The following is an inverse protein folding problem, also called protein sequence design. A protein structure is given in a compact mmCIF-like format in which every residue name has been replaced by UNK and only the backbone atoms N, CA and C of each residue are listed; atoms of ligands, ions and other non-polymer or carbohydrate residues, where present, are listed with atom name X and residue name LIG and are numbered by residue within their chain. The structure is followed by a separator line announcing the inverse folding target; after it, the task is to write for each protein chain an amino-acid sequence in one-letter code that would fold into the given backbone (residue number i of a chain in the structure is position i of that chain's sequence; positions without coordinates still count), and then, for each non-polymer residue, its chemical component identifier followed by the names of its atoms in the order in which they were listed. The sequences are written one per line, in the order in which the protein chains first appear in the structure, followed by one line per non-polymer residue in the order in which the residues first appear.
data_IF_024326008118
#
_entry.id   IF_024326008118
#
_cell.length_a   1.000
_cell.length_b   1.000
_cell.length_c   1.000
_cell.angle_alpha   90.00
_cell.angle_beta   90.00
_cell.angle_gamma   90.00
#
_symmetry.space_group_name_H-M   'P 1'
#
loop_
_entity.id
_entity.type
_entity.pdbx_description
1 polymer ?
#
# COMPACT_ATOMS: atom_id res chain seq x y z
N UNK A 1 17.52 5.63 -2.65
CA UNK A 1 17.54 4.13 -3.55
C UNK A 1 15.89 3.27 -2.74
N UNK A 2 15.12 2.55 -3.59
CA UNK A 2 14.01 2.35 -3.38
C UNK A 2 14.36 0.94 -3.58
N UNK A 3 13.02 -0.05 -2.81
CA UNK A 3 13.00 -1.46 -2.85
C UNK A 3 12.04 -1.54 -3.80
N UNK A 4 11.96 -2.70 -4.60
CA UNK A 4 10.78 -3.54 -5.71
C UNK A 4 10.28 -4.17 -4.51
N UNK A 5 9.03 -3.82 -4.59
CA UNK A 5 7.77 -4.40 -3.54
C UNK A 5 6.64 -5.78 -4.54
N UNK A 6 6.91 -6.77 -5.13
CA UNK A 6 6.50 -7.94 -6.07
C UNK A 6 5.69 -8.66 -4.95
N UNK A 7 4.47 -8.70 -5.45
CA UNK A 7 3.35 -10.05 -4.82
C UNK A 7 3.57 -9.38 -2.91
N UNK A 8 3.65 -10.53 -2.50
CA UNK A 8 3.86 -10.26 -0.46
C UNK A 8 5.00 -10.50 -0.67
N UNK A 9 6.09 -8.96 0.17
CA UNK A 9 7.25 -8.65 0.41
C UNK A 9 7.24 -8.27 1.86
N UNK A 10 8.69 -8.95 2.01
CA UNK A 10 8.41 -9.01 3.82
C UNK A 10 9.73 -7.88 4.21
N UNK A 11 9.92 -7.14 4.74
CA UNK A 11 10.79 -5.62 5.01
C UNK A 11 11.49 -5.54 6.04
N UNK A 12 12.67 -5.29 6.23
CA UNK A 12 13.42 -5.58 7.81
C UNK A 12 14.37 -4.36 7.50
N UNK A 13 14.20 -3.12 8.44
CA UNK A 13 15.64 -1.62 8.17
C UNK A 13 17.01 -2.60 8.17
N UNK A 14 18.23 -2.36 7.25
CA UNK A 14 19.35 -3.12 7.55
C UNK A 14 20.06 -2.51 9.16
N UNK A 15 20.03 -1.56 9.63
CA UNK A 15 20.52 -1.35 10.50
C UNK A 15 19.37 -2.26 11.86
N UNK A 16 18.40 -2.69 11.90
CA UNK A 16 17.47 -3.78 12.57
C UNK A 16 18.55 -4.91 12.85
N UNK A 17 18.37 -5.44 11.72
CA UNK A 17 18.91 -6.77 10.89
C UNK A 17 20.56 -6.50 11.87
N UNK A 18 21.33 -5.43 11.31
CA UNK A 18 22.84 -5.64 12.36
C UNK A 18 22.81 -5.55 13.63
N UNK A 19 21.75 -4.96 14.19
CA UNK A 19 21.18 -4.88 15.56
C UNK A 19 21.16 -6.02 16.62
N UNK A 20 20.08 -6.40 16.04
CA UNK A 20 18.89 -7.65 16.89
C UNK A 20 19.05 -8.93 16.16
N UNK A 21 19.42 -8.42 14.80
CA UNK A 21 19.38 -10.48 13.65
C UNK A 21 20.59 -10.87 14.04
N UNK A 22 20.39 -12.60 14.89
CA UNK A 22 21.68 -12.98 15.30
C UNK A 22 22.17 -13.72 13.61
N UNK A 23 24.24 -13.10 13.53
CA UNK A 23 24.57 -13.72 12.66
C UNK A 23 24.49 -12.27 11.49
N UNK A 24 23.79 -11.24 11.70
CA UNK A 24 23.65 -10.15 11.33
C UNK A 24 22.83 -10.03 9.92
N UNK A 25 23.54 -9.29 8.68
CA UNK A 25 23.36 -8.81 7.73
C UNK A 25 23.80 -10.40 6.49
N UNK A 26 24.79 -10.85 7.18
CA UNK A 26 25.44 -12.61 6.07
C UNK A 26 24.60 -13.43 6.22
N UNK A 27 23.79 -14.07 7.59
CA UNK A 27 23.06 -14.77 7.98
C UNK A 27 21.95 -14.47 7.34
N UNK A 28 21.13 -13.05 7.75
CA UNK A 28 19.77 -12.67 7.04
C UNK A 28 19.67 -13.22 5.36
N UNK A 29 20.78 -12.57 4.74
CA UNK A 29 20.63 -12.96 3.21
C UNK A 29 20.60 -14.50 3.25
N UNK A 30 21.36 -15.42 3.64
CA UNK A 30 21.11 -16.75 3.61
C UNK A 30 19.64 -17.35 4.72
N UNK A 31 18.55 -16.55 4.75
CA UNK A 31 17.76 -17.10 5.60
C UNK A 31 17.01 -17.37 4.34
N UNK A 32 16.50 -16.89 3.88
CA UNK A 32 14.87 -17.18 2.44
C UNK A 32 15.29 -18.01 1.50
N UNK A 33 14.28 -17.70 0.34
CA UNK A 33 14.18 -18.62 -0.55
C UNK A 33 15.74 -18.07 -1.71
N UNK A 34 16.51 -18.53 -2.07
CA UNK A 34 17.36 -18.21 -3.17
C UNK A 34 16.72 -17.15 -4.42
N UNK A 35 17.28 -15.89 -4.47
CA UNK A 35 17.02 -15.12 -5.45
C UNK A 35 15.87 -13.57 -4.96
N UNK A 36 14.95 -14.26 -4.17
CA UNK A 36 13.95 -13.41 -3.87
C UNK A 36 14.85 -11.99 -2.62
N UNK A 37 15.77 -12.31 -2.57
CA UNK A 37 16.17 -11.30 -1.47
C UNK A 37 16.71 -9.91 -2.59
N UNK A 38 16.38 -8.98 -1.50
CA UNK A 38 16.46 -7.54 -1.82
C UNK A 38 17.40 -7.16 -1.39
N UNK A 39 17.84 -5.51 -1.94
CA UNK A 39 18.28 -4.78 -0.60
C UNK A 39 18.93 -3.22 -1.17
N UNK A 40 19.04 -2.43 -0.98
CA UNK A 40 19.18 -0.74 -1.25
C UNK A 40 19.72 -0.28 -0.45
N UNK A 41 20.61 -1.13 0.45
CA UNK A 41 21.52 -0.66 1.71
C UNK A 41 20.77 -0.08 2.69
N UNK A 42 19.68 0.31 2.40
CA UNK A 42 18.64 1.20 4.00
C UNK A 42 17.71 -0.14 4.41
N UNK A 43 17.21 -1.30 3.40
CA UNK A 43 16.30 -1.97 3.90
C UNK A 43 16.55 -3.08 3.06
N UNK A 44 16.33 -4.37 3.51
CA UNK A 44 16.00 -5.17 3.20
C UNK A 44 15.15 -6.17 3.17
N UNK A 45 15.06 -7.08 2.04
CA UNK A 45 13.56 -7.57 1.55
C UNK A 45 13.14 -8.88 1.06
N UNK A 46 12.29 -9.92 1.29
CA UNK A 46 12.14 -11.15 0.57
C UNK A 46 10.38 -10.77 0.02
N UNK A 47 10.83 -11.36 -1.12
CA UNK A 47 9.28 -11.37 -1.87
C UNK A 47 8.86 -12.77 -2.15
N UNK A 48 7.57 -13.04 -1.67
CA UNK A 48 6.93 -14.47 -2.06
C UNK A 48 5.36 -14.12 -2.85
N UNK A 49 5.48 -15.46 -3.67
CA UNK A 49 4.00 -15.52 -4.03
C UNK A 49 2.93 -15.64 -3.48
N UNK A 50 2.95 -15.44 -2.31
CA UNK A 50 1.54 -15.55 -1.16
C UNK A 50 2.04 -15.77 -0.04
N UNK A 51 0.70 -15.65 0.74
CA UNK A 51 0.98 -15.78 2.41
C UNK A 51 1.38 -17.01 2.73
N UNK A 52 0.83 -18.54 2.25
CA UNK A 52 1.59 -19.57 2.85
C UNK A 52 2.99 -19.57 3.02
N UNK A 53 3.88 -19.03 2.04
CA UNK A 53 5.11 -18.50 2.60
C UNK A 53 5.84 -17.61 3.34
N UNK A 54 5.06 -16.46 3.37
CA UNK A 54 5.46 -15.21 3.75
C UNK A 54 5.40 -15.69 5.01
N UNK A 55 4.54 -15.73 5.74
CA UNK A 55 3.77 -16.20 6.89
C UNK A 55 4.69 -16.79 7.84
N UNK A 56 5.06 -18.29 7.64
CA UNK A 56 6.34 -19.03 7.96
C UNK A 56 7.59 -17.85 8.14
N UNK A 57 8.07 -17.63 7.07
CA UNK A 57 9.38 -16.14 6.98
C UNK A 57 9.17 -15.49 7.83
N UNK A 58 8.17 -15.01 8.33
CA UNK A 58 8.40 -13.64 9.37
C UNK A 58 7.86 -14.53 10.88
N UNK A 59 7.65 -14.90 11.12
CA UNK A 59 7.82 -16.30 12.16
C UNK A 59 9.15 -16.44 12.43
N UNK A 60 9.98 -16.77 11.39
CA UNK A 60 10.92 -17.32 11.83
C UNK A 60 11.90 -16.08 12.31
N UNK A 61 11.78 -14.96 11.59
CA UNK A 61 12.43 -13.72 12.01
C UNK A 61 11.64 -13.09 13.50
N UNK A 62 10.85 -13.81 13.54
CA UNK A 62 10.30 -13.22 14.78
C UNK A 62 11.07 -14.01 16.39
N UNK A 63 11.22 -15.38 15.99
CA UNK A 63 11.75 -16.96 16.59
C UNK A 63 13.15 -16.39 16.53
N UNK A 64 14.14 -15.01 15.84
CA UNK A 64 15.38 -14.95 15.94
C UNK A 64 15.44 -13.32 16.41
N UNK A 65 14.50 -13.32 17.41
CA UNK A 65 14.49 -11.63 18.36
C UNK A 65 13.67 -10.40 17.28
N UNK A 66 13.43 -10.40 16.51
CA UNK A 66 12.86 -9.09 15.75
C UNK A 66 11.20 -9.29 16.20
N UNK A 67 11.18 -8.16 16.28
CA UNK A 67 9.32 -7.69 17.02
C UNK A 67 8.74 -7.77 15.65
N UNK A 68 7.45 -8.13 15.08
CA UNK A 68 6.83 -8.16 13.93
C UNK A 68 6.05 -6.66 14.30
N UNK A 69 5.31 -6.86 15.00
CA UNK A 69 4.61 -5.83 15.42
C UNK A 69 4.27 -5.15 17.11
N UNK A 70 3.68 -3.95 17.30
CA UNK A 70 3.50 -3.60 18.67
C UNK A 70 2.52 -2.78 18.58
N UNK A 71 1.90 -2.73 20.39
CA UNK A 71 0.98 -2.56 20.54
C UNK A 71 0.29 -2.93 21.81
N UNK A 72 -0.47 -2.14 22.33
CA UNK A 72 -1.11 -2.63 23.65
C UNK A 72 -2.76 -2.83 23.25
N UNK A 73 -2.82 -3.94 23.99
CA UNK A 73 -4.65 -4.36 24.27
C UNK A 73 -5.59 -2.81 24.23
N UNK A 74 -5.88 -2.47 23.11
CA UNK A 74 -7.38 -1.21 22.68
C UNK A 74 -6.67 -0.35 22.01
N UNK A 75 -5.29 -0.33 21.51
CA UNK A 75 -4.19 0.64 20.96
C UNK A 75 -4.73 -0.12 19.17
N UNK A 76 -4.28 0.83 18.13
CA UNK A 76 -3.88 0.09 17.28
C UNK A 76 -2.74 -0.61 16.80
N UNK A 77 -2.47 -1.60 16.41
CA UNK A 77 -1.50 -2.44 16.24
C UNK A 77 -0.42 -1.84 15.25
N UNK A 78 0.68 -1.58 14.98
CA UNK A 78 1.56 -1.01 13.74
C UNK A 78 3.12 -1.99 13.82
N UNK A 79 3.49 -2.27 12.54
CA UNK A 79 5.12 -2.82 12.43
C UNK A 79 5.89 -2.46 13.67
N UNK A 80 6.80 -2.58 14.08
CA UNK A 80 7.78 -2.72 15.14
C UNK A 80 9.36 -2.83 14.15
N UNK A 81 9.81 -4.31 14.03
CA UNK A 81 11.24 -4.67 13.42
C UNK A 81 10.60 -4.90 11.78
N UNK A 82 10.27 -5.57 11.56
CA UNK A 82 9.49 -5.74 10.28
C UNK A 82 8.12 -5.64 9.60
N UNK A 83 8.22 -5.11 8.19
CA UNK A 83 6.83 -4.76 7.72
C UNK A 83 6.43 -5.72 6.66
N UNK A 84 5.49 -5.96 6.48
CA UNK A 84 4.52 -6.54 5.53
C UNK A 84 3.71 -6.23 4.40
N UNK A 85 4.33 -6.04 3.01
CA UNK A 85 3.31 -5.28 2.14
C UNK A 85 3.02 -6.22 1.23
N UNK A 86 1.55 -6.05 0.54
CA UNK A 86 0.98 -6.43 -0.47
C UNK A 86 1.10 -5.20 -1.71
N UNK A 87 1.64 -5.76 -3.01
CA UNK A 87 1.70 -4.96 -4.22
C UNK A 87 0.39 -4.08 -4.65
N UNK A 88 -0.53 -5.17 -4.25
CA UNK A 88 -1.92 -4.51 -4.45
C UNK A 88 -2.68 -3.61 -3.24
N UNK A 89 -2.10 -3.80 -2.22
CA UNK A 89 -2.84 -2.86 -0.86
C UNK A 89 -2.11 -2.35 -0.33
N UNK A 90 -0.91 -2.51 -0.51
CA UNK A 90 0.29 -1.65 0.45
C UNK A 90 0.33 -1.93 1.70
N UNK A 91 0.78 -1.45 2.56
CA UNK A 91 0.95 -1.61 4.24
C UNK A 91 -0.14 -1.99 4.96
N UNK A 92 -0.24 -3.09 5.60
CA UNK A 92 -1.36 -3.33 5.95
C UNK A 92 -2.17 -3.03 7.60
N UNK A 93 -0.74 -2.87 7.75
CA UNK A 93 -0.46 -2.07 9.31
C UNK A 93 0.24 -0.83 8.81
N UNK A 94 0.06 0.62 9.79
CA UNK A 94 1.07 1.35 10.22
C UNK A 94 2.20 1.07 10.32
N UNK A 95 3.55 1.66 9.58
CA UNK A 95 4.75 1.79 9.91
C UNK A 95 4.90 3.31 10.09
N UNK A 96 6.23 3.41 10.82
CA UNK A 96 6.38 4.76 11.49
C UNK A 96 7.71 4.87 10.22
N UNK A 97 8.50 3.87 10.22
CA UNK A 97 9.95 4.01 9.32
C UNK A 97 9.62 3.12 8.13
N UNK A 98 9.14 3.14 7.73
CA UNK A 98 8.57 2.56 6.17
C UNK A 98 7.63 4.03 5.48
N UNK A 99 8.15 3.80 4.30
CA UNK A 99 7.39 4.38 3.34
C UNK A 99 7.18 3.27 1.91
N UNK A 100 5.72 3.80 1.29
CA UNK A 100 5.36 2.75 0.52
C UNK A 100 4.65 3.83 -0.61
N UNK A 101 5.04 3.74 -1.93
CA UNK A 101 4.33 4.65 -3.29
C UNK A 101 4.21 3.48 -4.44
N UNK A 102 3.16 4.02 -5.17
CA UNK A 102 2.93 3.38 -6.37
C UNK A 102 3.84 4.33 -7.08
N UNK A 103 4.68 3.90 -7.85
CA UNK A 103 5.63 4.24 -9.21
C UNK A 103 5.10 3.11 -10.32
N UNK A 104 4.21 4.35 -11.34
CA UNK A 104 3.64 3.64 -12.29
C UNK A 104 2.71 2.61 -12.14
N UNK A 105 3.36 1.31 -12.28
CA UNK A 105 2.73 0.07 -11.66
C UNK A 105 3.33 -0.38 -10.80
N UNK A 106 4.11 -0.19 -10.12
CA UNK A 106 5.42 -1.03 -8.86
C UNK A 106 5.05 -0.62 -7.69
N UNK A 107 4.78 -1.18 -6.94
CA UNK A 107 4.88 -1.10 -5.65
C UNK A 107 6.15 -0.72 -5.41
N UNK A 108 6.73 0.23 -5.04
CA UNK A 108 8.12 0.01 -4.17
C UNK A 108 7.77 1.09 -2.99
N UNK A 109 8.99 0.69 -1.92
CA UNK A 109 9.46 1.10 -0.32
C UNK A 109 10.46 1.74 -0.29
N UNK A 110 10.74 2.26 0.44
CA UNK A 110 11.70 3.02 0.86
C UNK A 110 12.00 3.08 2.33
N UNK A 111 13.03 3.79 2.87
CA UNK A 111 13.57 3.80 4.57
C UNK A 111 13.15 5.54 4.91
N UNK A 112 11.91 5.93 5.78
CA UNK A 112 11.48 7.04 5.77
C UNK A 112 12.76 8.06 6.04
N UNK A 113 12.67 9.34 5.58
CA UNK A 113 13.58 10.20 5.30
C UNK A 113 14.96 10.20 4.43
N UNK A 114 14.96 8.70 3.61
CA UNK A 114 16.04 8.60 2.72
C UNK A 114 15.83 9.05 1.30
N UNK A 115 16.54 9.49 0.56
CA UNK A 115 16.02 10.37 -1.22
C UNK A 115 15.34 9.04 -2.12
N UNK A 116 14.46 9.25 -2.42
CA UNK A 116 13.60 8.59 -3.66
C UNK A 116 14.76 8.55 -4.86
N UNK A 117 15.01 7.29 -4.90
CA UNK A 117 16.08 7.10 -5.96
C UNK A 117 15.61 5.92 -7.03
N UNK A 118 16.68 5.07 -7.38
CA UNK A 118 16.48 4.34 -8.53
C UNK A 118 16.18 3.04 -7.91
N UNK A 119 15.33 2.36 -8.35
CA UNK A 119 14.31 1.15 -8.03
C UNK A 119 15.47 0.02 -7.85
N UNK A 120 15.67 -0.81 -6.95
CA UNK A 120 16.75 -2.19 -6.37
C UNK A 120 15.70 -3.27 -6.78
N UNK A 121 15.93 -4.38 -7.71
CA UNK A 121 15.13 -5.16 -7.73
C UNK A 121 16.04 -6.95 -7.09
N UNK A 122 15.22 -7.61 -7.10
CA UNK A 122 15.82 -9.11 -6.33
C UNK A 122 16.95 -10.02 -6.92
N UNK A 123 17.69 -10.10 -6.44
CA UNK A 123 18.77 -10.78 -6.45
C UNK A 123 18.65 -11.56 -8.06
N UNK A 124 17.61 -12.51 -8.75
CA UNK A 124 17.60 -13.32 -9.27
C UNK A 124 16.85 -13.04 -10.69
N UNK A 125 16.34 -11.33 -10.24
CA UNK A 125 15.63 -11.14 -11.79
C UNK A 125 17.24 -10.57 -12.74
N UNK A 126 16.56 -10.96 -14.20
CA UNK A 126 17.93 -10.86 -14.83
C UNK A 126 17.26 -9.65 -15.92
N UNK A 127 18.40 -9.02 -16.36
CA UNK A 127 18.46 -7.68 -16.75
C UNK A 127 17.25 -7.83 -18.08
N UNK A 128 17.26 -9.18 -18.93
CA UNK A 128 15.89 -8.81 -19.73
C UNK A 128 14.82 -8.77 -19.07
N UNK A 129 14.42 -8.95 -18.29
CA UNK A 129 12.95 -9.01 -17.32
C UNK A 129 13.09 -7.94 -16.81
N UNK A 130 13.84 -7.09 -16.47
CA UNK A 130 14.46 -5.89 -16.03
C UNK A 130 13.17 -4.96 -16.63
N UNK A 131 14.74 -5.07 -18.36
CA UNK A 131 13.98 -4.52 -18.80
C UNK A 131 12.85 -4.87 -19.98
N UNK A 132 12.06 -5.55 -19.70
CA UNK A 132 11.05 -6.29 -20.45
C UNK A 132 9.91 -4.99 -19.06
N UNK A 133 9.72 -5.12 -17.91
CA UNK A 133 9.18 -4.58 -17.32
C UNK A 133 8.95 -2.92 -17.33
N UNK A 134 10.77 -2.33 -17.55
CA UNK A 134 10.87 -0.97 -18.14
C UNK A 134 9.99 -0.81 -19.29
N UNK A 135 9.97 -1.69 -20.19
CA UNK A 135 9.35 -1.87 -21.03
C UNK A 135 7.81 -1.60 -21.32
N UNK A 136 7.23 -2.51 -20.41
CA UNK A 136 5.76 -2.34 -19.76
C UNK A 136 5.55 -1.27 -19.36
N UNK A 137 6.22 -0.38 -18.24
CA UNK A 137 5.96 1.14 -17.87
C UNK A 137 6.05 1.87 -18.79
N UNK A 138 6.73 1.61 -19.78
CA UNK A 138 7.11 2.97 -21.02
C UNK A 138 5.94 2.54 -21.68
N UNK A 139 5.44 2.05 -22.18
CA UNK A 139 3.67 1.28 -22.67
C UNK A 139 2.71 2.31 -21.82
N UNK A 140 2.83 1.85 -20.61
CA UNK A 140 1.85 2.23 -19.82
C UNK A 140 1.68 4.28 -19.78
N UNK A 141 2.79 4.60 -19.39
CA UNK A 141 3.29 5.85 -20.06
C UNK A 141 2.79 6.45 -20.97
N UNK A 142 3.10 5.95 -21.86
CA UNK A 142 2.60 6.10 -23.89
C UNK A 142 0.82 6.05 -23.50
N UNK A 143 0.46 5.15 -23.32
CA UNK A 143 -1.00 4.91 -23.26
C UNK A 143 -1.92 6.06 -22.77
N UNK A 144 -1.09 6.32 -21.04
CA UNK A 144 -1.82 7.53 -20.34
C UNK A 144 -1.80 8.94 -21.43
N UNK A 145 -0.10 9.24 -21.61
CA UNK A 145 -0.03 10.40 -22.63
C UNK A 145 -1.47 10.82 -23.79
N UNK A 146 -1.58 9.29 -24.19
CA UNK A 146 -2.70 9.27 -25.40
C UNK A 146 -3.82 9.66 -25.06
N UNK A 147 -4.37 8.73 -24.01
CA UNK A 147 -5.35 8.64 -23.57
C UNK A 147 -5.65 10.03 -22.83
N UNK A 148 -4.66 11.17 -22.27
CA UNK A 148 -4.70 12.44 -21.90
C UNK A 148 -5.40 13.20 -23.26
N UNK A 149 -4.02 12.61 -24.54
CA UNK A 149 -4.22 13.59 -25.62
C UNK A 149 -5.65 13.74 -26.19
N UNK A 150 -6.48 12.07 -26.29
CA UNK A 150 -7.67 11.80 -26.78
C UNK A 150 -9.02 12.32 -26.13
N UNK A 151 -8.69 13.08 -24.63
CA UNK A 151 -9.64 12.95 -23.98
C UNK A 151 -10.50 14.41 -24.51
N UNK A 152 -9.35 15.52 -24.97
CA UNK A 152 -9.98 16.82 -25.90
C UNK A 152 -10.96 16.58 -27.07
N UNK A 153 -11.32 15.43 -27.87
CA UNK A 153 -11.46 14.66 -28.95
C UNK A 153 -12.67 14.26 -28.64
N UNK A 154 -12.56 13.06 -27.66
CA UNK A 154 -13.59 11.95 -26.42
C UNK A 154 -14.54 13.31 -26.21
N UNK A 155 -14.59 14.61 -25.54
CA UNK A 155 -15.18 15.26 -25.13
C UNK A 155 -15.94 16.39 -25.99
N UNK A 156 -14.92 16.37 -27.33
CA UNK A 156 -16.08 17.00 -27.95
C UNK A 156 -16.96 16.26 -28.91
N UNK A 157 -16.91 14.96 -28.65
CA UNK A 157 -17.69 13.78 -29.26
C UNK A 157 -19.22 13.78 -28.98
N UNK A 158 -18.58 13.63 -27.44
CA UNK A 158 -19.62 13.51 -26.36
C UNK A 158 -21.31 14.10 -26.51
N UNK A 159 -22.04 13.88 -26.13
CA UNK A 159 -23.73 14.57 -25.74
C UNK A 159 -23.41 15.72 -24.90
N UNK A 160 -24.27 16.53 -25.11
CA UNK A 160 -24.43 17.64 -24.39
C UNK A 160 -24.39 17.58 -22.62
N UNK A 161 -25.38 15.96 -22.91
CA UNK A 161 -25.75 15.79 -21.69
C UNK A 161 -24.74 14.97 -20.70
N UNK A 162 -24.05 14.11 -21.70
CA UNK A 162 -22.62 13.48 -20.83
C UNK A 162 -21.58 14.17 -20.79
N UNK A 163 -21.14 15.39 -21.49
CA UNK A 163 -19.95 16.45 -21.20
C UNK A 163 -20.33 17.24 -19.85
N UNK A 164 -22.13 17.77 -19.55
CA UNK A 164 -22.26 18.45 -18.24
C UNK A 164 -21.95 16.83 -17.45
N UNK A 165 -22.26 15.57 -17.56
CA UNK A 165 -22.53 15.08 -16.33
C UNK A 165 -20.28 14.20 -16.21
N UNK A 166 -20.06 14.72 -17.38
CA UNK A 166 -18.42 14.30 -17.27
C UNK A 166 -17.75 15.34 -16.27
N UNK A 167 -18.24 16.71 -16.44
CA UNK A 167 -17.64 18.58 -15.74
C UNK A 167 -17.77 18.35 -14.49
N UNK A 168 -19.42 18.19 -14.04
CA UNK A 168 -19.86 17.25 -12.35
C UNK A 168 -19.19 16.57 -11.70
N UNK A 169 -19.10 15.41 -12.06
CA UNK A 169 -18.40 14.24 -12.02
C UNK A 169 -16.73 14.66 -11.53
N UNK A 170 -16.14 15.85 -12.43
CA UNK A 170 -14.98 16.30 -12.38
C UNK A 170 -14.88 16.77 -11.43
N UNK A 171 -15.77 17.94 -11.30
CA UNK A 171 -15.75 18.80 -9.81
C UNK A 171 -15.84 18.32 -8.41
N UNK A 172 -16.87 17.08 -8.62
CA UNK A 172 -16.92 16.42 -7.18
C UNK A 172 -15.34 15.57 -7.09
N UNK A 173 -14.83 15.20 -7.68
CA UNK A 173 -13.58 14.47 -7.54
C UNK A 173 -12.86 15.09 -7.19
N UNK A 174 -12.51 16.07 -7.86
CA UNK A 174 -11.61 17.48 -7.25
C UNK A 174 -12.09 18.16 -6.06
N UNK A 175 -12.88 18.14 -5.71
CA UNK A 175 -13.39 18.59 -4.43
C UNK A 175 -13.20 17.13 -3.30
N UNK A 176 -13.54 16.41 -3.32
CA UNK A 176 -12.96 15.19 -2.86
C UNK A 176 -11.28 15.07 -3.04
N UNK A 177 -10.37 15.24 -3.58
CA UNK A 177 -9.34 14.76 -3.61
C UNK A 177 -8.64 16.45 -2.50
N UNK A 178 -9.14 17.51 -2.80
CA UNK A 178 -8.67 18.65 -2.17
C UNK A 178 -9.55 18.81 -0.71
N UNK A 179 -10.79 18.36 -0.47
CA UNK A 179 -11.20 17.69 0.84
C UNK A 179 -10.09 16.74 1.39
N UNK A 180 -9.52 15.75 0.77
CA UNK A 180 -8.35 14.73 1.36
C UNK A 180 -6.97 15.09 1.68
N UNK A 181 -6.78 16.49 0.89
CA UNK A 181 -5.50 17.14 1.15
C UNK A 181 -5.65 18.00 2.18
N UNK A 182 -6.74 18.39 2.41
CA UNK A 182 -7.33 19.24 3.56
C UNK A 182 -7.23 18.40 4.92
N UNK A 183 -8.15 17.39 5.13
CA UNK A 183 -8.17 16.60 6.05
C UNK A 183 -6.84 15.62 6.20
N UNK A 184 -5.80 15.55 5.37
CA UNK A 184 -4.54 14.95 5.85
C UNK A 184 -3.90 16.07 6.55
N UNK A 185 -3.90 17.03 6.00
CA UNK A 185 -3.49 18.63 7.23
C UNK A 185 -3.95 18.38 8.22
N UNK A 186 -5.06 18.28 8.16
CA UNK A 186 -5.78 18.20 9.71
C UNK A 186 -5.76 16.97 11.06
N UNK A 187 -4.91 16.19 10.11
CA UNK A 187 -4.78 14.72 11.18
C UNK A 187 -3.65 14.80 11.38
N UNK A 188 -2.61 15.83 11.18
CA UNK A 188 -1.21 16.08 11.61
C UNK A 188 -1.45 16.78 13.32
N UNK A 189 -2.93 17.72 13.23
CA UNK A 189 -3.73 18.17 14.49
C UNK A 189 -4.24 17.43 15.24
N UNK A 190 -4.33 16.34 15.36
CA UNK A 190 -4.84 15.44 16.51
C UNK A 190 -6.65 15.88 16.76
N UNK A 191 -7.31 15.52 15.65
CA UNK A 191 -8.70 15.53 15.43
C UNK A 191 -9.53 14.51 14.77
N UNK A 192 -10.09 13.17 15.55
CA UNK A 192 -11.38 12.90 14.80
C UNK A 192 -12.72 13.42 14.71
N UNK A 193 -12.79 13.73 13.49
CA UNK A 193 -14.46 14.23 13.02
C UNK A 193 -15.04 13.17 12.38
N UNK A 194 -16.34 12.85 12.85
CA UNK A 194 -16.78 11.56 11.95
C UNK A 194 -17.24 12.33 10.53
N UNK A 195 -17.19 11.50 9.54
CA UNK A 195 -17.42 11.15 8.29
C UNK A 195 -19.04 11.74 7.66
N UNK A 196 -19.72 11.15 8.86
CA UNK A 196 -21.04 11.84 9.02
C UNK A 196 -21.34 12.89 9.09
N UNK A 197 -20.52 14.14 9.36
CA UNK A 197 -20.72 15.21 9.49
C UNK A 197 -20.14 16.11 8.81
N UNK A 198 -19.32 15.45 8.05
CA UNK A 198 -19.02 16.13 7.02
C UNK A 198 -20.15 16.09 5.29
N UNK A 199 -20.37 14.99 5.82
CA UNK A 199 -21.76 14.81 4.17
C UNK A 199 -22.85 16.03 4.76
N UNK A 200 -23.40 15.48 5.91
CA UNK A 200 -24.15 16.94 6.22
C UNK A 200 -24.49 18.28 6.26
N UNK A 201 -22.75 18.52 6.39
CA UNK A 201 -22.29 20.11 6.10
C UNK A 201 -22.31 20.27 4.57
N UNK A 202 -21.96 19.55 3.79
CA UNK A 202 -22.17 19.61 2.28
C UNK A 202 -23.50 19.87 1.33
N UNK A 203 -24.47 19.89 2.59
CA UNK A 203 -25.91 19.85 1.46
C UNK A 203 -25.90 19.12 0.67
N UNK A 204 -25.91 18.00 0.92
CA UNK A 204 -25.91 16.95 -0.51
C UNK A 204 -27.58 16.23 0.32
N UNK A 205 -28.62 16.49 -1.01
CA UNK A 205 -29.68 15.95 -0.99
C UNK A 205 -30.09 14.66 -0.64
N UNK A 206 -31.19 13.90 -0.56
CA UNK A 206 -31.16 12.33 -0.93
C UNK A 206 -30.98 11.74 -2.05
N UNK A 207 -30.43 12.05 -2.69
CA UNK A 207 -29.52 11.43 -4.49
C UNK A 207 -28.46 11.45 -3.66
N UNK A 208 -27.88 11.86 -2.75
CA UNK A 208 -26.09 12.01 -2.49
C UNK A 208 -25.88 10.79 -1.82
N UNK A 209 -27.12 10.27 -0.87
CA UNK A 209 -26.84 9.32 -0.17
C UNK A 209 -26.72 7.95 -0.68
N UNK A 210 -27.71 7.73 -1.73
CA UNK A 210 -27.80 6.56 -2.29
C UNK A 210 -26.39 6.73 -3.64
N UNK A 211 -25.90 7.32 -3.35
CA UNK A 211 -24.50 7.55 -4.51
C UNK A 211 -22.96 6.71 -4.03
N UNK A 212 -23.51 7.31 -2.68
CA UNK A 212 -22.27 6.86 -1.26
C UNK A 212 -22.57 5.37 -0.53
N UNK A 213 -24.18 4.48 -1.00
CA UNK A 213 -24.31 3.75 -0.29
C UNK A 213 -23.11 2.33 -1.38
N UNK A 214 -22.70 2.14 -2.02
CA UNK A 214 -21.65 1.78 -2.45
C UNK A 214 -20.53 1.44 -1.76
N UNK A 215 -20.11 2.73 -1.32
CA UNK A 215 -18.79 3.59 -0.42
C UNK A 215 -18.65 3.06 1.00
N UNK A 216 -20.19 3.59 1.68
CA UNK A 216 -20.23 2.96 2.73
C UNK A 216 -20.57 1.55 2.78
N UNK A 217 -21.07 0.53 2.07
CA UNK A 217 -21.29 -0.72 2.80
C UNK A 217 -19.91 -1.30 1.75
N UNK A 218 -18.67 -0.55 1.19
CA UNK A 218 -17.93 -1.04 0.68
C UNK A 218 -16.63 -0.81 2.49
N UNK A 219 -17.05 0.34 3.21
CA UNK A 219 -16.46 0.61 4.37
C UNK A 219 -16.41 -0.35 5.36
N UNK A 220 -18.06 -0.76 5.36
CA UNK A 220 -18.22 -1.40 6.16
C UNK A 220 -18.16 -2.86 6.11
N UNK A 221 -17.48 -3.27 4.78
CA UNK A 221 -17.21 -4.62 4.37
C UNK A 221 -15.57 -4.70 4.80
N UNK A 222 -14.96 -3.60 4.11
CA UNK A 222 -13.56 -3.40 5.02
C UNK A 222 -13.59 -3.58 6.23
N UNK A 223 -14.61 -3.03 7.58
CA UNK A 223 -14.26 -2.98 8.52
C UNK A 223 -14.34 -4.48 9.37
N UNK A 224 -15.56 -5.20 8.34
CA UNK A 224 -15.62 -6.53 8.43
C UNK A 224 -14.75 -8.02 8.10
N UNK A 225 -14.53 -7.00 6.81
CA UNK A 225 -13.26 -7.80 6.40
C UNK A 225 -11.76 -7.29 7.21
N UNK A 226 -11.33 -6.66 7.90
CA UNK A 226 -9.98 -6.37 8.50
C UNK A 226 -10.21 -6.75 10.20
N UNK A 227 -11.95 -6.76 10.61
CA UNK A 227 -12.17 -7.84 11.69
C UNK A 227 -11.71 -9.08 11.45
N UNK A 228 -12.14 -10.10 10.48
CA UNK A 228 -12.30 -10.98 10.42
C UNK A 228 -10.58 -11.69 9.64
N UNK A 229 -9.67 -10.77 8.81
CA UNK A 229 -8.21 -10.90 8.93
C UNK A 229 -7.70 -10.82 10.27
N UNK A 230 -8.12 -9.96 10.83
CA UNK A 230 -7.66 -9.56 12.73
C UNK A 230 -7.94 -11.00 13.40
N UNK A 231 -8.70 -12.02 12.69
CA UNK A 231 -9.42 -13.20 13.27
C UNK A 231 -8.53 -14.17 13.21
N UNK A 232 -8.23 -14.10 11.80
CA UNK A 232 -7.42 -15.29 10.96
C UNK A 232 -6.19 -15.16 11.18
N UNK A 233 -5.45 -13.70 11.58
CA UNK A 233 -4.40 -14.00 11.89
C UNK A 233 -4.10 -13.75 13.19
N UNK A 234 -4.83 -13.62 14.54
CA UNK A 234 -4.82 -14.53 15.79
C UNK A 234 -5.10 -15.51 16.13
N UNK A 235 -5.72 -16.62 15.02
CA UNK A 235 -6.37 -18.17 15.11
C UNK A 235 -7.11 -18.46 16.08
N UNK A 236 -8.22 -17.33 16.53
CA UNK A 236 -9.37 -17.42 16.85
C UNK A 236 -9.85 -18.13 16.11
N UNK A 237 -10.42 -19.49 15.64
CA UNK A 237 -11.82 -19.99 15.46
C UNK A 237 -12.60 -20.91 16.10
N UNK A 238 -13.63 -19.84 16.42
CA UNK A 238 -14.78 -20.15 16.63
C UNK A 238 -15.72 -19.50 16.11
N UNK A 239 -16.67 -20.29 14.86
CA UNK A 239 -17.41 -19.80 14.08
C UNK A 239 -18.69 -19.57 14.95
N UNK A 240 -19.71 -18.89 15.18
CA UNK A 240 -21.32 -19.05 15.27
C UNK A 240 -21.58 -20.08 14.36
N UNK A 241 -22.29 -21.12 14.70
CA UNK A 241 -23.35 -22.05 14.34
C UNK A 241 -24.14 -21.57 13.19
#
# INVERSE_FOLDING_TARGET
MTIHCPFITVIVPVSVINEKFPGGMEEFRNLGPTGTFCTDGFLASYSFMGPHDSRPFAHSLEEKGLVLWSGVEGVDLQFADVAVTDQFFGLNLPCDWLETEMMEIQLVARLKGTPAGEITYMESMEAEEIQSREADIQRAKDARIDAFNLLPQYVREMSDYDRRQYFENKKITLRIQSAKRSAWMWSIGGGTFSLITLIAKLGGGHNAVVGLFPFIYGVIKLRESKELERRFYRGDFNLPE
#
